data_IF_139015295499
#
_entry.id   IF_139015295499
#
_cell.length_a   1.000
_cell.length_b   1.000
_cell.length_c   1.000
_cell.angle_alpha   90.00
_cell.angle_beta   90.00
_cell.angle_gamma   90.00
#
_symmetry.space_group_name_H-M   'P 1'
#
loop_
_entity.id
_entity.type
_entity.pdbx_description
1 polymer ?
#
# COMPACT_ATOMS: atom_id res chain seq x y z
N UNK A 1 2.32 -3.09 9.67
CA UNK A 1 1.66 -4.75 9.40
C UNK A 1 2.19 -5.59 8.40
N UNK A 2 3.86 -5.98 9.21
CA UNK A 2 4.53 -6.94 8.22
C UNK A 2 3.91 -8.15 7.69
N UNK A 3 2.88 -8.32 8.40
CA UNK A 3 2.18 -9.39 7.57
C UNK A 3 1.33 -9.32 6.61
N UNK A 4 0.97 -8.12 6.17
CA UNK A 4 0.42 -7.87 5.18
C UNK A 4 1.06 -7.49 3.92
N UNK A 5 2.39 -7.16 4.25
CA UNK A 5 3.77 -7.30 3.31
C UNK A 5 3.85 -8.51 2.60
N UNK A 6 3.81 -9.29 3.58
CA UNK A 6 4.11 -11.01 2.80
C UNK A 6 3.23 -11.26 2.02
N UNK A 7 1.56 -11.20 2.83
CA UNK A 7 0.72 -11.61 1.71
C UNK A 7 0.16 -10.97 0.60
N UNK A 8 0.86 -9.66 0.41
CA UNK A 8 0.82 -8.88 -0.69
C UNK A 8 1.70 -9.20 -2.02
N UNK A 9 2.80 -9.58 -1.93
CA UNK A 9 4.02 -9.98 -2.13
C UNK A 9 3.96 -11.49 -2.90
N UNK A 10 3.12 -12.19 -2.18
CA UNK A 10 3.35 -13.99 -2.36
C UNK A 10 1.88 -13.94 -3.11
N UNK A 11 0.85 -13.13 -2.87
CA UNK A 11 -0.22 -12.77 -4.24
C UNK A 11 0.42 -12.67 -5.25
N UNK A 12 1.16 -11.19 -5.61
CA UNK A 12 1.44 -10.78 -6.71
C UNK A 12 2.15 -12.11 -7.50
N UNK A 13 3.25 -12.52 -6.74
CA UNK A 13 4.29 -14.19 -7.27
C UNK A 13 3.79 -14.73 -8.07
N UNK A 14 2.58 -15.37 -7.03
CA UNK A 14 1.16 -16.20 -8.05
C UNK A 14 1.13 -15.60 -8.88
N UNK A 15 0.46 -14.46 -9.05
CA UNK A 15 -0.27 -13.90 -10.35
C UNK A 15 0.63 -13.84 -11.33
N UNK A 16 2.03 -13.11 -11.28
CA UNK A 16 2.73 -13.13 -12.20
C UNK A 16 2.99 -14.21 -12.49
N UNK A 17 3.04 -15.44 -11.82
CA UNK A 17 3.49 -17.18 -12.19
C UNK A 17 2.51 -17.45 -12.96
N UNK A 18 1.25 -16.63 -12.78
CA UNK A 18 -0.09 -18.25 -13.54
C UNK A 18 -0.04 -18.85 -12.90
N UNK A 19 0.15 -19.43 -11.37
CA UNK A 19 -0.05 -20.88 -10.52
C UNK A 19 -0.93 -20.78 -10.57
N UNK A 20 -1.87 -22.32 -9.94
CA UNK A 20 -2.85 -22.67 -9.40
C UNK A 20 -2.33 -23.27 -7.73
N UNK A 21 -3.41 -23.22 -7.46
CA UNK A 21 -2.94 -24.17 -5.58
C UNK A 21 -4.19 -23.37 -4.92
N UNK A 22 -3.84 -23.53 -3.54
CA UNK A 22 -4.42 -23.38 -2.26
C UNK A 22 -3.19 -22.92 -1.83
N UNK A 23 -3.29 -21.27 -1.26
CA UNK A 23 -2.52 -20.77 -0.16
C UNK A 23 -3.06 -20.49 0.79
N UNK A 24 -2.39 -21.23 1.91
CA UNK A 24 -2.66 -21.43 3.18
C UNK A 24 -1.84 -19.88 4.08
N UNK A 25 -2.90 -19.38 4.85
CA UNK A 25 -2.46 -18.35 5.82
C UNK A 25 -2.38 -18.44 6.98
N UNK A 26 -1.74 -19.07 7.49
CA UNK A 26 -2.10 -19.29 8.76
C UNK A 26 -1.60 -18.39 10.24
N UNK A 27 -1.90 -18.15 11.24
CA UNK A 27 -1.69 -16.99 12.31
C UNK A 27 -2.25 -17.66 13.66
N UNK A 28 -2.03 -17.26 15.04
CA UNK A 28 -2.32 -17.54 15.78
C UNK A 28 -3.75 -17.58 16.08
N UNK A 29 -4.82 -17.03 15.31
CA UNK A 29 -6.00 -16.28 15.87
C UNK A 29 -7.04 -16.87 14.36
N UNK A 30 -6.55 -17.25 13.26
CA UNK A 30 -7.44 -17.47 12.31
C UNK A 30 -6.35 -18.26 10.99
N UNK A 31 -6.94 -18.90 10.80
CA UNK A 31 -6.41 -19.80 9.12
C UNK A 31 -7.27 -19.40 8.16
N UNK A 32 -6.87 -19.24 6.93
CA UNK A 32 -7.46 -19.04 6.17
C UNK A 32 -6.64 -19.91 4.83
N UNK A 33 -7.52 -20.34 3.95
CA UNK A 33 -7.47 -20.95 2.65
C UNK A 33 -7.92 -19.99 1.93
N UNK A 34 -6.59 -19.86 0.57
CA UNK A 34 -7.31 -19.04 -0.31
C UNK A 34 -6.95 -19.82 -1.65
N UNK A 35 -7.90 -20.11 -2.35
CA UNK A 35 -8.19 -21.12 -3.97
C UNK A 35 -7.49 -19.88 -4.82
N UNK A 36 -6.49 -20.30 -6.05
CA UNK A 36 -5.95 -19.70 -6.70
C UNK A 36 -6.14 -20.08 -7.93
N UNK A 37 -6.36 -19.67 -8.92
CA UNK A 37 -6.59 -20.13 -10.08
C UNK A 37 -5.98 -19.56 -11.87
N UNK A 38 -4.66 -20.16 -12.11
CA UNK A 38 -4.30 -18.82 -13.28
C UNK A 38 -3.62 -17.41 -12.90
N UNK A 39 -2.93 -17.75 -11.34
CA UNK A 39 -2.68 -16.21 -10.51
C UNK A 39 -3.80 -15.51 -10.02
N UNK A 40 -5.05 -15.53 -10.55
CA UNK A 40 -6.24 -15.14 -10.07
C UNK A 40 -6.86 -15.87 -8.45
N UNK A 41 -7.24 -14.68 -7.79
CA UNK A 41 -7.57 -15.63 -6.27
C UNK A 41 -9.29 -15.66 -6.16
N UNK A 42 -9.53 -16.64 -6.48
CA UNK A 42 -10.59 -16.91 -6.98
C UNK A 42 -11.68 -17.55 -5.59
N UNK A 43 -11.47 -17.91 -4.53
CA UNK A 43 -12.24 -18.27 -3.58
C UNK A 43 -11.14 -18.36 -2.32
N UNK A 44 -12.10 -17.79 -1.26
CA UNK A 44 -11.65 -17.67 0.45
C UNK A 44 -12.07 -18.29 1.26
N UNK A 45 -11.61 -19.56 2.04
CA UNK A 45 -12.51 -19.79 3.42
C UNK A 45 -11.60 -19.41 4.34
N UNK A 46 -12.41 -18.96 5.48
CA UNK A 46 -11.51 -18.46 6.66
C UNK A 46 -11.92 -19.61 7.84
N UNK A 47 -11.12 -19.91 9.28
CA UNK A 47 -11.67 -21.04 10.06
C UNK A 47 -10.62 -19.59 11.42
N UNK A 48 -12.02 -19.92 12.45
CA UNK A 48 -13.25 -20.14 12.13
C UNK A 48 -13.88 -19.21 11.62
N UNK A 49 -15.45 -20.13 10.99
CA UNK A 49 -16.24 -19.27 10.60
C UNK A 49 -16.04 -18.07 10.68
N UNK A 50 -16.74 -16.96 10.10
CA UNK A 50 -16.28 -15.47 9.86
C UNK A 50 -17.88 -14.89 9.66
N UNK A 51 -19.09 -15.53 9.93
CA UNK A 51 -19.92 -15.37 9.93
C UNK A 51 -21.01 -14.68 8.99
N UNK A 52 -20.14 -14.40 7.79
CA UNK A 52 -20.29 -14.06 6.62
C UNK A 52 -20.82 -14.70 5.54
N UNK A 53 -21.67 -15.80 5.32
CA UNK A 53 -22.60 -16.35 4.37
C UNK A 53 -23.00 -15.27 3.40
N UNK A 54 -23.09 -16.54 2.43
CA UNK A 54 -23.69 -15.94 1.23
C UNK A 54 -25.04 -15.47 0.88
N UNK A 55 -25.87 -16.18 2.33
CA UNK A 55 -27.19 -16.14 1.93
C UNK A 55 -27.57 -14.77 2.70
N UNK A 56 -27.33 -14.25 3.68
CA UNK A 56 -27.35 -13.16 4.70
C UNK A 56 -26.16 -12.16 3.81
N UNK A 57 -25.20 -11.76 3.00
CA UNK A 57 -24.84 -11.03 2.24
C UNK A 57 -25.87 -10.65 0.78
N UNK A 58 -26.61 -11.58 0.66
CA UNK A 58 -28.00 -11.69 -0.68
C UNK A 58 -28.83 -10.62 -0.26
N UNK A 59 -29.45 -11.45 1.00
CA UNK A 59 -30.27 -10.99 1.90
C UNK A 59 -30.24 -9.11 2.52
N UNK A 60 -28.84 -9.16 2.67
CA UNK A 60 -28.35 -7.63 2.70
C UNK A 60 -28.07 -6.77 1.40
N UNK A 61 -28.23 -7.26 0.36
CA UNK A 61 -28.29 -6.59 -0.89
C UNK A 61 -29.32 -6.09 -1.18
N UNK A 62 -30.44 -6.74 -0.42
CA UNK A 62 -31.98 -6.45 -1.19
C UNK A 62 -32.02 -7.65 -2.57
N UNK A 63 -31.40 -8.32 -2.67
CA UNK A 63 -31.14 -9.39 -4.08
C UNK A 63 -31.62 -11.05 -3.58
N UNK A 64 -32.66 -11.55 -2.48
CA UNK A 64 -33.12 -12.15 -1.90
C UNK A 64 -34.22 -12.25 -1.63
N UNK A 65 -35.27 -13.23 -2.95
CA UNK A 65 -36.73 -13.09 -2.69
C UNK A 65 -37.34 -14.04 -1.80
N UNK A 66 -37.79 -13.21 -0.22
CA UNK A 66 -38.24 -14.29 0.82
C UNK A 66 -39.07 -15.40 0.47
N UNK A 67 -39.79 -14.85 -0.73
CA UNK A 67 -41.36 -15.45 -1.11
C UNK A 67 -40.68 -16.99 -1.95
N UNK A 68 -39.66 -17.14 -2.13
CA UNK A 68 -39.11 -18.33 -2.65
C UNK A 68 -38.78 -19.54 -1.42
N UNK A 69 -39.50 -20.18 -1.31
CA UNK A 69 -39.14 -21.43 0.06
C UNK A 69 -38.36 -22.43 -0.94
N UNK A 70 -37.46 -23.39 0.12
CA UNK A 70 -37.15 -24.11 -0.30
C UNK A 70 -35.77 -24.31 0.56
N UNK A 71 -34.70 -25.57 0.53
CA UNK A 71 -33.33 -25.10 0.80
C UNK A 71 -32.52 -26.24 0.04
N UNK A 72 -31.50 -25.99 -0.14
CA UNK A 72 -30.90 -26.77 -1.37
C UNK A 72 -30.60 -28.45 -0.38
N UNK A 73 -30.43 -28.93 -2.09
CA UNK A 73 -29.72 -30.82 -1.50
C UNK A 73 -28.71 -30.44 -0.46
N UNK A 74 -28.33 -30.97 0.65
CA UNK A 74 -26.47 -31.56 0.86
C UNK A 74 -26.17 -31.05 -0.28
N UNK A 75 -24.83 -30.43 0.10
CA UNK A 75 -23.72 -30.34 -1.09
C UNK A 75 -23.75 -29.59 -2.15
N UNK A 76 -24.92 -29.06 -2.42
CA UNK A 76 -25.49 -27.80 -3.26
C UNK A 76 -24.98 -27.28 -2.68
N UNK A 77 -24.25 -25.85 -3.70
CA UNK A 77 -24.08 -24.86 -3.40
C UNK A 77 -25.08 -24.03 -3.54
N UNK A 78 -25.71 -23.00 -2.19
CA UNK A 78 -26.96 -22.12 -1.82
C UNK A 78 -26.82 -21.58 -2.90
N UNK A 79 -26.21 -20.92 -3.61
CA UNK A 79 -25.57 -19.48 -4.69
C UNK A 79 -26.45 -19.81 -6.12
N UNK A 80 -25.84 -21.45 -6.53
CA UNK A 80 -26.33 -21.58 -7.74
C UNK A 80 -27.72 -22.22 -7.52
N UNK A 81 -28.28 -22.70 -6.38
CA UNK A 81 -29.53 -23.56 -6.43
C UNK A 81 -30.13 -21.80 -6.25
N UNK A 82 -30.16 -20.86 -5.54
CA UNK A 82 -30.76 -19.95 -5.32
C UNK A 82 -31.23 -19.33 -6.55
N UNK A 83 -29.57 -19.47 -7.35
CA UNK A 83 -30.16 -18.74 -8.78
C UNK A 83 -31.25 -19.64 -10.03
N UNK A 84 -31.05 -20.82 -9.80
CA UNK A 84 -31.76 -21.86 -10.25
C UNK A 84 -33.51 -21.75 -9.88
N UNK A 85 -33.21 -21.58 -8.64
CA UNK A 85 -34.71 -21.77 -7.98
C UNK A 85 -35.52 -19.99 -8.47
N UNK A 86 -34.98 -19.10 -9.10
CA UNK A 86 -35.45 -17.88 -9.26
C UNK A 86 -35.29 -16.80 -7.85
N UNK A 87 -34.59 -17.27 -6.50
CA UNK A 87 -34.82 -16.56 -5.30
C UNK A 87 -33.50 -15.72 -5.45
N UNK A 88 -33.03 -15.33 -6.61
CA UNK A 88 -31.38 -14.12 -6.87
C UNK A 88 -31.30 -14.38 -8.27
N UNK A 89 -30.62 -13.44 -8.90
CA UNK A 89 -29.79 -13.67 -9.81
C UNK A 89 -28.36 -14.10 -9.96
N UNK A 90 -27.82 -14.42 -11.02
CA UNK A 90 -26.51 -14.77 -10.89
C UNK A 90 -25.52 -13.68 -10.59
N UNK A 91 -25.97 -12.83 -11.34
CA UNK A 91 -25.23 -11.52 -11.34
C UNK A 91 -25.28 -10.82 -9.90
N UNK A 92 -26.13 -11.06 -8.74
CA UNK A 92 -26.00 -10.85 -7.67
C UNK A 92 -25.34 -11.65 -6.48
N UNK A 93 -25.13 -13.16 -6.45
CA UNK A 93 -24.58 -14.03 -6.42
C UNK A 93 -23.17 -13.98 -6.67
N UNK A 94 -22.75 -13.40 -7.87
CA UNK A 94 -21.22 -13.46 -8.23
C UNK A 94 -20.71 -12.09 -7.57
N UNK A 95 -21.24 -11.04 -7.76
CA UNK A 95 -21.57 -9.50 -6.70
C UNK A 95 -21.10 -9.88 -5.20
N UNK A 96 -21.95 -10.82 -4.59
CA UNK A 96 -22.31 -10.97 -3.29
C UNK A 96 -20.62 -11.82 -2.99
N UNK A 97 -20.31 -12.62 -3.44
CA UNK A 97 -19.08 -13.60 -3.24
C UNK A 97 -17.82 -12.56 -3.57
N UNK A 98 -17.87 -11.26 -4.50
CA UNK A 98 -16.70 -10.38 -5.06
C UNK A 98 -16.84 -9.91 -3.23
N UNK A 99 -17.46 -9.68 -2.81
CA UNK A 99 -17.88 -8.64 -1.70
C UNK A 99 -17.22 -9.44 -0.49
N UNK A 100 -17.61 -10.52 -0.59
CA UNK A 100 -17.28 -11.52 0.66
C UNK A 100 -15.59 -11.77 0.84
N UNK A 101 -15.12 -11.86 -0.62
CA UNK A 101 -13.46 -12.04 -1.04
C UNK A 101 -13.13 -10.61 -0.33
N UNK A 102 -13.70 -9.59 -0.88
CA UNK A 102 -12.93 -8.36 -0.51
C UNK A 102 -13.24 -7.90 1.09
N UNK A 103 -13.82 -8.46 1.74
CA UNK A 103 -13.81 -8.29 3.21
C UNK A 103 -12.84 -9.04 3.90
N UNK A 104 -12.87 -10.54 2.97
CA UNK A 104 -12.11 -11.32 3.97
C UNK A 104 -10.58 -10.93 3.68
N UNK A 105 -10.13 -10.53 2.45
CA UNK A 105 -8.91 -10.04 2.17
C UNK A 105 -8.54 -8.78 3.09
N UNK A 106 -9.14 -8.05 3.43
CA UNK A 106 -8.97 -6.87 4.23
C UNK A 106 -8.79 -7.31 5.36
N UNK A 107 -9.86 -8.42 5.78
CA UNK A 107 -9.24 -8.93 7.68
C UNK A 107 -7.58 -10.09 7.15
N UNK A 108 -7.40 -10.66 6.42
CA UNK A 108 -6.18 -10.91 6.28
C UNK A 108 -4.95 -10.15 6.10
N UNK A 109 -5.53 -8.99 5.62
CA UNK A 109 -4.27 -7.88 5.76
C UNK A 109 -3.69 -7.31 7.14
N UNK A 110 -5.23 -7.60 7.87
CA UNK A 110 -4.84 -7.11 9.05
C UNK A 110 -3.82 -8.24 10.31
N UNK A 111 -4.11 -9.53 9.91
CA UNK A 111 -2.91 -10.53 10.43
C UNK A 111 -1.60 -10.20 10.56
N UNK A 112 -1.11 -10.60 11.77
CA UNK A 112 0.37 -10.35 11.95
C UNK A 112 1.18 -11.17 12.70
N UNK A 113 1.99 -11.75 12.60
CA UNK A 113 2.58 -12.16 11.13
C UNK A 113 1.75 -13.65 11.13
N UNK A 114 1.48 -13.51 9.54
CA UNK A 114 1.21 -14.70 9.00
C UNK A 114 2.17 -15.41 8.72
N UNK A 115 2.51 -17.04 9.01
CA UNK A 115 2.65 -18.13 8.00
C UNK A 115 1.91 -18.27 6.38
N UNK A 116 2.59 -18.18 5.91
CA UNK A 116 2.09 -18.70 4.29
C UNK A 116 2.85 -19.65 3.40
N UNK A 117 1.89 -21.02 3.28
CA UNK A 117 1.90 -22.04 2.74
C UNK A 117 1.39 -22.28 1.63
N UNK A 118 2.07 -22.73 0.51
CA UNK A 118 1.50 -22.83 -1.06
C UNK A 118 1.50 -24.38 -1.15
N UNK A 119 0.43 -24.81 -1.18
CA UNK A 119 0.10 -26.04 -1.38
C UNK A 119 -0.33 -26.15 -3.47
N UNK A 120 0.64 -26.33 -4.37
CA UNK A 120 0.36 -26.22 -5.71
C UNK A 120 -0.69 -27.59 -6.28
N UNK A 121 -1.75 -26.89 -7.41
CA UNK A 121 -2.45 -27.76 -8.09
C UNK A 121 -3.74 -27.77 -7.87
N UNK A 122 -4.59 -28.00 -7.36
CA UNK A 122 -6.28 -28.00 -7.20
C UNK A 122 -6.45 -26.75 -6.26
N UNK A 123 -7.44 -25.64 -6.99
CA UNK A 123 -7.46 -24.19 -6.10
C UNK A 123 -8.84 -24.61 -5.24
N UNK A 124 -9.52 -25.76 -4.88
CA UNK A 124 -10.80 -25.82 -4.33
C UNK A 124 -10.61 -25.67 -2.91
N UNK A 125 -11.37 -25.12 -1.85
CA UNK A 125 -11.33 -24.73 -0.60
C UNK A 125 -12.47 -24.89 0.03
N UNK A 126 -13.44 -25.42 -0.50
CA UNK A 126 -14.46 -26.09 -0.08
C UNK A 126 -15.62 -24.86 0.19
N UNK A 127 -15.55 -23.43 -0.60
CA UNK A 127 -16.32 -22.40 -0.73
C UNK A 127 -16.63 -22.05 -2.51
N UNK A 128 -17.58 -21.62 -2.85
CA UNK A 128 -17.73 -21.18 -4.56
C UNK A 128 -16.50 -20.69 -4.97
N UNK A 129 -16.21 -20.55 -5.98
CA UNK A 129 -15.43 -19.52 -6.71
C UNK A 129 -15.77 -19.05 -7.58
N UNK A 130 -15.36 -17.99 -7.88
CA UNK A 130 -15.99 -16.58 -8.19
C UNK A 130 -15.53 -16.86 -10.22
N UNK A 131 -16.23 -16.86 -10.73
CA UNK A 131 -15.95 -17.48 -12.39
C UNK A 131 -15.27 -16.50 -13.26
N UNK A 132 -15.66 -15.14 -12.93
CA UNK A 132 -14.99 -13.86 -12.83
C UNK A 132 -14.11 -12.71 -11.87
N UNK A 133 -13.05 -13.60 -11.48
CA UNK A 133 -12.54 -12.56 -10.76
C UNK A 133 -11.76 -11.96 -10.23
N UNK A 134 -11.87 -10.56 -9.72
CA UNK A 134 -11.23 -9.29 -10.04
C UNK A 134 -9.46 -9.43 -10.23
N UNK A 135 -8.51 -8.91 -10.86
CA UNK A 135 -7.69 -9.21 -10.61
C UNK A 135 -6.47 -8.64 -9.15
N UNK A 136 -5.76 -9.57 -9.09
CA UNK A 136 -4.59 -9.58 -7.51
C UNK A 136 -4.42 -8.44 -7.30
N UNK A 137 -4.08 -7.35 -8.18
CA UNK A 137 -3.85 -6.14 -7.50
C UNK A 137 -5.12 -5.10 -7.10
N UNK A 138 -6.21 -5.32 -7.97
CA UNK A 138 -7.05 -4.79 -7.51
C UNK A 138 -7.37 -5.27 -5.96
N UNK A 139 -7.58 -6.23 -6.06
CA UNK A 139 -8.14 -7.07 -4.78
C UNK A 139 -7.67 -6.59 -3.74
N UNK A 140 -5.70 -6.83 -3.96
CA UNK A 140 -4.71 -6.20 -2.83
C UNK A 140 -5.16 -4.84 -2.58
N UNK A 141 -5.58 -3.90 -3.62
CA UNK A 141 -5.63 -2.28 -3.30
C UNK A 141 -6.58 -1.86 -2.94
N UNK A 142 -7.70 -2.61 -2.89
CA UNK A 142 -9.61 -2.48 -2.23
C UNK A 142 -9.54 -2.93 -1.03
N UNK A 143 -8.83 -3.98 -0.42
CA UNK A 143 -8.70 -4.34 1.11
C UNK A 143 -7.59 -3.30 1.74
N UNK A 144 -6.77 -2.96 1.00
CA UNK A 144 -5.80 -2.35 1.66
C UNK A 144 -6.77 -0.84 2.06
N UNK A 145 -7.42 -0.17 0.83
CA UNK A 145 -8.58 1.09 1.13
C UNK A 145 -9.50 0.75 2.34
N UNK A 146 -9.85 -0.61 2.12
CA UNK A 146 -10.92 -0.90 3.02
C UNK A 146 -10.35 -1.05 5.15
N UNK A 147 -8.86 -1.44 4.77
CA UNK A 147 -7.93 -1.21 6.24
C UNK A 147 -8.07 -0.17 6.64
N UNK A 148 -7.39 0.94 5.66
CA UNK A 148 -6.91 2.19 6.15
C UNK A 148 -7.96 3.00 6.62
N UNK A 149 -9.24 3.11 5.88
CA UNK A 149 -11.00 3.79 6.18
C UNK A 149 -10.70 3.77 7.85
N UNK A 150 -10.69 2.71 8.59
CA UNK A 150 -10.88 2.57 10.28
C UNK A 150 -9.83 3.33 10.84
N UNK A 151 -8.60 4.04 10.00
CA UNK A 151 -7.85 4.49 10.83
C UNK A 151 -8.21 6.29 10.99
N UNK A 152 -7.65 6.43 12.07
CA UNK A 152 -7.90 8.34 12.48
C UNK A 152 -6.99 8.64 11.37
N UNK A 153 -7.01 9.67 10.55
CA UNK A 153 -6.60 10.45 9.51
C UNK A 153 -4.87 10.94 10.45
N UNK A 154 -5.28 11.61 11.66
CA UNK A 154 -4.05 12.39 12.04
C UNK A 154 -3.02 11.25 12.70
N UNK A 155 -3.32 9.88 12.62
CA UNK A 155 -2.73 8.89 13.06
C UNK A 155 -1.83 8.47 11.39
N UNK A 156 -2.79 8.30 10.60
CA UNK A 156 -2.19 7.79 9.23
C UNK A 156 -0.82 8.80 9.05
N UNK A 157 -1.28 10.65 8.94
CA UNK A 157 -0.53 11.47 9.03
C UNK A 157 0.80 10.94 9.89
N UNK A 158 0.89 10.17 10.74
CA UNK A 158 2.00 10.70 11.56
C UNK A 158 3.01 9.79 11.14
N UNK A 159 2.47 8.39 11.11
CA UNK A 159 2.56 7.19 10.34
C UNK A 159 3.57 7.26 9.02
N UNK A 160 2.68 7.76 8.03
CA UNK A 160 3.71 8.42 7.23
C UNK A 160 4.65 9.42 7.37
N UNK A 161 4.56 9.77 8.27
CA UNK A 161 6.44 10.71 8.32
C UNK A 161 6.00 12.26 7.09
N UNK A 162 7.48 12.35 7.51
CA UNK A 162 8.18 13.29 6.70
C UNK A 162 9.35 13.08 6.09
N UNK A 163 8.80 11.84 4.94
CA UNK A 163 10.54 11.33 4.31
C UNK A 163 9.73 12.38 2.41
N UNK A 164 11.12 12.32 1.47
CA UNK A 164 10.44 11.26 0.20
C UNK A 164 10.45 10.29 -0.24
N UNK A 165 9.10 9.89 -0.88
CA UNK A 165 8.66 8.53 -1.15
C UNK A 165 8.51 8.31 -2.29
N UNK A 166 8.76 7.24 -2.59
CA UNK A 166 8.98 6.71 -4.00
C UNK A 166 8.24 5.16 -3.74
N UNK A 167 7.77 4.60 -5.15
CA UNK A 167 7.59 3.45 -5.25
C UNK A 167 8.10 2.35 -5.42
N UNK A 168 8.42 1.19 -4.42
CA UNK A 168 8.60 -0.14 -4.46
C UNK A 168 8.65 -0.86 -5.77
N UNK A 169 9.10 -1.68 -6.33
CA UNK A 169 9.11 -3.00 -6.97
C UNK A 169 7.80 -3.12 -6.72
N UNK A 170 7.22 -3.48 -5.42
CA UNK A 170 5.55 -4.25 -5.13
C UNK A 170 4.62 -2.27 -5.50
N UNK A 171 5.27 -1.90 -4.95
CA UNK A 171 4.36 -0.81 -5.25
C UNK A 171 4.11 -0.50 -6.77
N UNK A 172 4.83 -0.81 -7.49
CA UNK A 172 4.77 -0.53 -9.48
C UNK A 172 3.82 -1.94 -9.54
N UNK A 173 3.70 -3.21 -9.14
CA UNK A 173 3.37 -4.12 -9.34
C UNK A 173 2.10 -3.64 -9.18
N UNK A 174 1.64 -3.35 -7.85
CA UNK A 174 0.38 -3.48 -7.01
C UNK A 174 -0.44 -2.24 -8.11
N UNK A 175 -0.22 -1.20 -8.37
CA UNK A 175 -0.66 0.14 -8.38
C UNK A 175 -0.48 0.03 -10.56
N UNK A 176 0.01 -0.74 -10.89
CA UNK A 176 -0.31 -1.06 -12.72
C UNK A 176 -1.43 -1.38 -13.44
N UNK A 177 -1.94 -2.16 -11.99
CA UNK A 177 -3.32 -2.78 -12.40
C UNK A 177 -4.67 -2.05 -11.56
N UNK A 178 -4.26 -1.41 -10.56
CA UNK A 178 -5.67 -1.07 -10.10
C UNK A 178 -5.95 -0.28 -10.40
N UNK A 179 -8.07 -0.08 -9.89
CA UNK A 179 -8.28 0.99 -10.40
C UNK A 179 -8.49 1.95 -9.20
N UNK A 180 -7.57 3.17 -9.85
CA UNK A 180 -7.08 4.27 -9.40
C UNK A 180 -8.32 5.71 -9.59
N UNK A 181 -8.72 6.29 -8.13
CA UNK A 181 -9.37 7.44 -8.56
C UNK A 181 -8.78 8.43 -8.76
N UNK A 182 -9.22 9.42 -9.48
CA UNK A 182 -7.95 10.79 -9.85
C UNK A 182 -7.14 11.62 -9.52
N UNK A 183 -7.42 11.26 -7.67
CA UNK A 183 -6.64 11.90 -6.34
C UNK A 183 -5.70 10.75 -5.87
N UNK A 184 -6.06 9.44 -6.22
CA UNK A 184 -5.16 8.68 -6.11
C UNK A 184 -3.77 8.12 -7.65
N UNK A 185 -4.21 8.92 -8.95
CA UNK A 185 -3.60 8.63 -9.88
C UNK A 185 -2.95 9.61 -9.87
N UNK A 186 -2.96 11.04 -9.22
CA UNK A 186 -2.29 12.30 -9.95
C UNK A 186 -0.98 12.06 -8.18
N UNK A 187 -1.41 11.36 -7.14
CA UNK A 187 -0.68 10.59 -6.16
C UNK A 187 0.62 9.63 -6.40
N UNK A 188 0.13 8.77 -7.21
CA UNK A 188 0.96 7.66 -8.00
C UNK A 188 2.25 7.82 -8.79
N UNK A 189 1.69 8.81 -9.72
CA UNK A 189 2.53 10.19 -10.21
C UNK A 189 3.70 10.10 -9.71
N UNK A 190 3.67 11.12 -9.12
CA UNK A 190 4.33 11.92 -7.84
C UNK A 190 5.48 10.55 -7.14
N UNK A 191 4.49 9.64 -6.96
CA UNK A 191 5.56 8.71 -6.31
C UNK A 191 6.47 7.81 -7.28
N UNK A 192 6.01 8.07 -8.43
CA UNK A 192 6.79 7.35 -9.52
C UNK A 192 8.16 7.36 -9.45
N UNK A 193 7.87 9.16 -9.49
CA UNK A 193 9.40 10.25 -9.77
C UNK A 193 9.88 10.71 -8.29
N UNK A 194 9.52 10.24 -7.01
CA UNK A 194 9.77 10.72 -6.02
C UNK A 194 9.12 11.82 -5.57
N UNK A 195 8.76 12.33 -4.38
CA UNK A 195 7.86 13.21 -3.91
C UNK A 195 8.05 13.38 -2.18
N UNK A 196 8.01 14.63 -1.85
CA UNK A 196 7.79 14.95 -0.31
C UNK A 196 6.71 14.85 0.41
N UNK A 197 6.41 13.94 1.36
CA UNK A 197 4.98 13.86 1.91
C UNK A 197 4.34 14.79 1.91
N UNK A 198 4.85 15.91 1.97
CA UNK A 198 3.88 17.28 2.00
C UNK A 198 3.23 17.54 0.50
N UNK A 199 4.21 17.60 -0.19
CA UNK A 199 3.90 17.85 -1.94
C UNK A 199 2.60 17.01 -2.28
N UNK A 200 3.31 15.79 -1.58
CA UNK A 200 1.88 14.69 -2.31
C UNK A 200 0.83 14.72 -1.94
N UNK A 201 0.81 15.31 -0.21
CA UNK A 201 -0.72 15.39 0.36
C UNK A 201 -1.30 16.76 -0.25
N UNK A 202 -0.36 17.95 -0.63
CA UNK A 202 -0.71 19.04 -1.25
C UNK A 202 -1.25 19.32 -2.68
N UNK A 203 -0.68 18.13 -3.73
CA UNK A 203 -1.04 17.71 -4.80
C UNK A 203 -2.63 17.41 -5.17
N UNK A 204 -2.94 16.80 -4.00
CA UNK A 204 -4.39 15.74 -4.46
C UNK A 204 -5.32 16.47 -2.85
N UNK A 205 -5.02 18.31 -2.94
CA UNK A 205 -6.41 19.01 -2.44
C UNK A 205 -6.57 18.43 -0.52
N UNK A 206 -5.32 18.01 -0.25
CA UNK A 206 -5.65 17.12 1.39
C UNK A 206 -6.48 15.92 1.27
N UNK A 207 -6.62 15.54 -0.01
CA UNK A 207 -7.97 14.20 0.39
C UNK A 207 -7.40 13.21 1.19
N UNK A 208 -8.52 13.23 2.05
CA UNK A 208 -8.37 11.99 2.99
C UNK A 208 -8.39 10.56 2.60
N UNK A 209 -8.68 10.31 1.45
CA UNK A 209 -8.41 9.29 0.25
C UNK A 209 -7.37 9.02 -0.02
N UNK A 210 -6.46 9.77 0.09
CA UNK A 210 -5.08 9.94 -0.89
C UNK A 210 -4.05 9.95 0.57
N UNK A 211 -4.32 9.90 1.16
CA UNK A 211 -3.54 10.43 2.51
C UNK A 211 -3.64 8.50 3.13
N UNK A 212 -4.84 7.94 3.30
CA UNK A 212 -5.56 6.69 3.79
C UNK A 212 -4.57 5.68 2.62
N UNK A 213 -4.87 5.99 1.37
CA UNK A 213 -3.73 5.05 0.38
C UNK A 213 -2.35 5.01 0.53
N UNK A 214 -1.67 6.71 0.73
CA UNK A 214 -0.61 6.28 0.97
C UNK A 214 0.13 5.82 2.18
N UNK A 215 -0.39 6.05 3.05
CA UNK A 215 -0.31 5.04 4.53
C UNK A 215 -0.59 3.37 4.16
N UNK A 216 -1.31 3.21 3.14
CA UNK A 216 -1.63 1.96 3.30
C UNK A 216 -0.64 1.20 2.99
N UNK A 217 0.02 1.62 1.55
CA UNK A 217 0.74 1.69 0.44
C UNK A 217 2.40 1.55 1.18
N UNK A 218 1.92 2.36 2.49
CA UNK A 218 3.66 2.95 3.10
C UNK A 218 3.56 1.75 4.32
N UNK A 219 2.59 0.77 4.86
CA UNK A 219 2.16 -0.40 5.47
C UNK A 219 2.85 -1.32 5.20
N UNK A 220 2.19 -1.99 3.83
CA UNK A 220 2.81 -3.08 3.09
C UNK A 220 3.95 -2.89 2.59
N UNK A 221 4.71 -1.47 2.55
CA UNK A 221 6.15 -1.01 1.92
C UNK A 221 6.19 -1.28 -0.03
N UNK A 222 4.95 -0.82 0.08
CA UNK A 222 4.71 -0.77 -1.72
C UNK A 222 5.41 1.18 -1.82
N UNK A 223 5.07 1.57 -1.04
CA UNK A 223 5.77 2.94 -1.16
C UNK A 223 7.27 2.68 0.49
N UNK A 224 8.14 3.53 0.05
CA UNK A 224 9.45 3.71 0.90
C UNK A 224 10.24 4.88 0.37
N UNK A 225 10.60 5.04 1.68
CA UNK A 225 12.16 6.05 1.12
C UNK A 225 13.13 5.67 0.23
N UNK A 226 13.09 5.87 -0.77
CA UNK A 226 14.52 5.34 -1.58
C UNK A 226 15.68 5.02 -1.23
N UNK A 227 16.15 3.73 -1.72
CA UNK A 227 16.85 3.31 -0.78
C UNK A 227 18.34 4.03 -0.19
N UNK A 228 18.80 3.54 0.71
CA UNK A 228 19.34 4.61 1.61
C UNK A 228 21.00 4.94 0.79
N UNK A 229 21.26 5.50 0.14
CA UNK A 229 22.38 5.90 0.21
C UNK A 229 23.38 7.12 0.85
N UNK A 230 24.39 6.12 1.17
CA UNK A 230 25.01 7.72 2.18
C UNK A 230 24.65 9.06 2.24
N UNK A 231 24.13 10.05 3.38
CA UNK A 231 23.65 11.15 3.53
C UNK A 231 21.75 11.60 3.18
N UNK A 232 21.41 10.55 3.00
CA UNK A 232 20.00 10.82 2.61
C UNK A 232 19.81 11.49 3.55
N UNK A 233 19.35 10.79 4.94
CA UNK A 233 18.88 11.55 6.17
C UNK A 233 19.86 13.00 6.67
N UNK A 234 20.91 13.12 6.15
CA UNK A 234 21.26 14.42 6.46
C UNK A 234 20.61 15.40 5.14
N UNK A 235 20.22 14.96 3.86
CA UNK A 235 19.89 15.59 3.33
C UNK A 235 17.98 15.76 3.66
N UNK A 236 17.53 15.30 3.81
CA UNK A 236 16.00 15.24 4.71
C UNK A 236 16.16 16.61 5.61
N UNK A 237 17.00 16.18 6.60
CA UNK A 237 17.34 17.26 7.82
C UNK A 237 17.46 18.50 7.06
N UNK A 238 18.10 18.47 6.32
CA UNK A 238 18.79 20.03 5.71
C UNK A 238 17.48 20.76 4.78
N UNK A 239 16.58 19.69 4.15
CA UNK A 239 15.82 20.76 3.40
C UNK A 239 14.89 20.99 4.37
N UNK A 240 14.62 20.62 5.48
CA UNK A 240 13.90 20.89 6.92
C UNK A 240 14.27 22.16 7.31
N UNK A 241 15.23 22.12 7.34
CA UNK A 241 16.56 23.71 8.13
C UNK A 241 15.81 24.96 7.56
N UNK A 242 15.94 24.19 5.69
CA UNK A 242 15.83 25.23 4.88
C UNK A 242 14.70 25.86 4.86
N UNK A 243 13.51 25.04 4.68
CA UNK A 243 12.00 25.42 4.83
C UNK A 243 11.33 26.18 5.87
N UNK A 244 12.32 25.85 6.96
CA UNK A 244 11.98 26.77 8.49
C UNK A 244 12.76 28.02 8.40
N UNK A 245 13.43 28.71 7.27
CA UNK A 245 14.48 29.77 7.54
C UNK A 245 15.40 29.84 8.52
N UNK A 246 16.26 28.71 9.33
CA UNK A 246 16.42 28.45 9.62
C UNK A 246 18.09 29.46 9.44
N UNK A 247 18.91 29.40 10.81
CA UNK A 247 20.15 30.73 10.51
C UNK A 247 20.99 30.05 10.00
N UNK A 248 22.23 31.08 9.10
CA UNK A 248 23.08 30.20 8.54
C UNK A 248 24.26 29.64 9.08
N UNK A 249 23.80 29.64 10.85
CA UNK A 249 25.19 28.50 11.25
C UNK A 249 24.53 27.69 11.70
N UNK A 250 23.21 27.62 12.10
CA UNK A 250 22.43 26.46 12.47
C UNK A 250 22.60 25.78 10.90
N UNK A 251 22.01 25.84 9.40
CA UNK A 251 22.55 25.48 8.49
C UNK A 251 23.92 24.92 8.06
N UNK A 252 24.87 25.22 8.77
CA UNK A 252 26.27 24.64 8.90
C UNK A 252 26.25 23.82 9.82
N UNK A 253 25.50 24.28 10.78
CA UNK A 253 26.10 22.92 12.05
C UNK A 253 27.04 23.42 13.11
N UNK A 254 27.27 24.85 13.19
CA UNK A 254 28.72 25.38 13.60
C UNK A 254 28.12 26.20 14.95
N UNK A 255 28.84 26.20 15.95
CA UNK A 255 28.51 26.72 17.22
C UNK A 255 28.95 27.89 17.30
N UNK A 256 28.06 28.86 18.08
CA UNK A 256 27.73 30.55 18.22
C UNK A 256 28.96 30.90 18.06
N UNK A 257 29.90 32.00 17.54
CA UNK A 257 30.92 32.36 17.21
C UNK A 257 32.29 31.55 16.46
N UNK A 258 31.65 30.64 15.99
CA UNK A 258 32.31 29.82 14.95
C UNK A 258 32.98 30.66 14.09
N UNK A 259 34.81 30.45 13.76
CA UNK A 259 35.16 31.62 13.11
C UNK A 259 35.22 30.94 11.12
N UNK A 260 35.29 32.07 10.38
CA UNK A 260 34.97 31.97 9.08
C UNK A 260 35.82 30.66 8.39
N UNK A 261 36.84 30.26 8.60
CA UNK A 261 37.21 28.78 8.28
C UNK A 261 36.45 27.27 8.43
N UNK A 262 35.86 27.80 9.80
CA UNK A 262 35.04 26.36 10.25
C UNK A 262 33.78 26.34 9.35
N UNK A 263 33.43 27.94 8.95
CA UNK A 263 32.17 27.19 7.95
C UNK A 263 32.19 26.96 6.49
N UNK A 264 34.15 27.36 6.01
CA UNK A 264 33.87 26.26 4.47
C UNK A 264 34.74 24.59 5.20
N UNK A 265 34.91 24.51 6.07
CA UNK A 265 34.71 23.03 6.82
C UNK A 265 33.52 22.45 6.46
N UNK A 266 32.49 23.20 7.19
CA UNK A 266 31.40 22.15 7.66
C UNK A 266 30.70 22.51 5.81
N UNK A 267 30.61 23.05 5.69
CA UNK A 267 30.37 23.42 3.80
C UNK A 267 30.90 22.09 3.24
N UNK A 268 32.06 22.45 2.98
CA UNK A 268 32.72 21.09 2.77
C UNK A 268 32.53 19.29 3.18
N UNK A 269 32.40 19.17 4.56
CA UNK A 269 31.85 18.17 5.08
C UNK A 269 30.41 17.53 5.10
N UNK A 270 29.36 18.63 4.76
CA UNK A 270 27.87 18.32 4.51
C UNK A 270 28.04 18.33 2.93
N UNK A 271 28.71 19.12 2.32
CA UNK A 271 28.62 18.63 0.99
C UNK A 271 29.62 17.67 0.03
N UNK A 272 29.91 16.73 0.46
CA UNK A 272 30.55 15.38 0.87
C UNK A 272 29.66 14.45 0.76
N UNK A 273 28.65 14.41 1.76
CA UNK A 273 27.47 14.11 1.75
C UNK A 273 26.17 13.85 1.58
N UNK A 274 25.63 15.48 0.56
CA UNK A 274 24.94 15.27 -0.12
C UNK A 274 24.86 16.39 -1.12
N UNK A 275 25.85 16.18 -1.63
CA UNK A 275 26.16 16.86 -3.67
C UNK A 275 25.12 15.68 -4.13
N UNK A 276 24.65 16.14 -5.48
CA UNK A 276 23.84 15.56 -6.09
C UNK A 276 24.42 14.43 -6.68
N UNK A 277 25.35 14.32 -7.32
CA UNK A 277 26.61 13.24 -7.56
C UNK A 277 26.44 12.00 -6.90
N UNK A 278 26.63 12.28 -5.20
CA UNK A 278 26.42 11.12 -4.76
C UNK A 278 25.06 9.94 -4.32
N UNK A 279 23.74 10.84 -5.24
CA UNK A 279 22.81 10.07 -5.27
C UNK A 279 22.83 9.51 -6.63
N UNK A 280 23.71 9.64 -7.29
CA UNK A 280 23.93 9.16 -8.39
C UNK A 280 22.72 9.13 -10.28
N UNK A 281 23.10 8.39 -11.11
CA UNK A 281 22.11 9.14 -12.27
C UNK A 281 20.92 8.44 -12.03
N UNK A 282 20.47 7.57 -11.18
CA UNK A 282 19.21 7.29 -10.67
C UNK A 282 18.42 7.46 -9.86
N UNK A 283 18.98 8.11 -8.89
CA UNK A 283 18.21 8.96 -8.12
C UNK A 283 17.16 9.69 -8.76
N UNK A 284 15.89 9.36 -7.60
CA UNK A 284 14.65 10.22 -7.87
C UNK A 284 14.64 11.83 -8.49
N UNK A 285 13.94 12.40 -9.15
CA UNK A 285 14.70 13.85 -9.44
C UNK A 285 14.02 14.51 -8.39
N UNK A 286 13.00 14.48 -7.38
CA UNK A 286 12.81 15.65 -6.36
C UNK A 286 14.37 14.93 -5.32
N UNK A 287 15.07 13.78 -5.47
CA UNK A 287 15.99 13.63 -4.43
C UNK A 287 17.29 15.03 -5.26
N UNK A 288 17.03 15.08 -6.17
CA UNK A 288 18.44 15.52 -6.70
C UNK A 288 17.84 17.07 -6.80
N UNK A 289 16.91 17.48 -6.97
CA UNK A 289 16.39 19.02 -6.59
C UNK A 289 16.38 19.38 -5.36
N UNK A 290 15.81 18.84 -4.20
CA UNK A 290 16.03 18.76 -2.86
C UNK A 290 17.49 19.25 -2.75
N UNK A 291 18.44 18.27 -3.47
CA UNK A 291 20.02 18.28 -2.95
C UNK A 291 20.83 19.63 -3.63
N UNK A 292 20.09 20.15 -5.10
CA UNK A 292 20.44 21.14 -5.20
C UNK A 292 19.99 22.63 -4.76
N UNK A 293 19.12 22.32 -3.96
CA UNK A 293 18.22 23.32 -3.27
C UNK A 293 19.28 23.43 -2.13
N UNK A 294 19.06 22.67 -1.27
CA UNK A 294 19.93 22.23 -0.23
C UNK A 294 21.33 23.14 -0.45
N UNK A 295 22.66 22.93 -1.41
CA UNK A 295 23.67 22.55 -1.74
C UNK A 295 23.74 24.16 -2.06
N UNK A 296 22.77 25.11 -2.65
CA UNK A 296 22.50 26.63 -2.62
C UNK A 296 22.22 27.20 -1.85
N UNK A 297 21.73 26.69 -0.55
CA UNK A 297 21.26 27.38 0.43
C UNK A 297 22.36 26.93 1.43
N UNK A 298 23.60 26.42 1.53
CA UNK A 298 24.25 25.83 2.10
C UNK A 298 25.44 26.98 1.73
N UNK A 299 25.66 27.06 0.22
CA UNK A 299 26.74 28.21 -0.22
C UNK A 299 26.31 29.32 0.25
N UNK A 300 25.07 30.12 -0.07
CA UNK A 300 24.94 31.40 0.67
C UNK A 300 25.23 31.38 1.97
N UNK A 301 24.65 30.52 3.00
CA UNK A 301 25.08 30.37 4.83
C UNK A 301 26.47 30.60 4.78
N UNK A 302 27.11 29.80 3.96
CA UNK A 302 28.38 29.78 3.98
C UNK A 302 29.04 31.28 3.74
N UNK A 303 28.55 32.22 2.67
CA UNK A 303 29.30 33.33 2.30
C UNK A 303 28.31 34.14 3.31
N UNK A 304 27.47 34.32 3.72
CA UNK A 304 26.71 35.20 4.36
C UNK A 304 27.44 34.90 6.21
N UNK A 305 28.54 34.27 6.16
CA UNK A 305 29.56 33.92 7.24
C UNK A 305 30.88 34.37 7.27
N UNK A 306 31.28 34.69 5.91
CA UNK A 306 32.36 35.14 5.49
C UNK A 306 33.14 36.73 6.06
#
# INVERSE_FOLDING_TARGET
>A
MPGAAALARGLCVLARAGRSGVLDVCSARMLAKIGVRDGSVVAMRVLPDDGDFLGDSLRRMGAWDEKVHGVPEPGEPVGQWAARVGATSASAVSLALRKQLQRRMARLLGVDPPELRLTPGAWEVGVPALDEPPKTAELIVSALRDRAEEVPLLWARRRVGENVLVLTPLGKELLTDAVLWPEEAALVQLLETGAPTDVLLSSTGGSARSLRLLYALRQVGACAPPEPRKGYATLLRKTRQVRQAARAAELLELPTGAPPQEARKALRKLAAAIHPDRFGTTAPAAIRSASHQVMSALVRAQNDLR
#
